data_IF_000585479268
#
_entry.id   IF_000585479268
#
_cell.length_a   1.000
_cell.length_b   1.000
_cell.length_c   1.000
_cell.angle_alpha   90.00
_cell.angle_beta   90.00
_cell.angle_gamma   90.00
#
_symmetry.space_group_name_H-M   'P 1'
#
loop_
_entity.id
_entity.type
_entity.pdbx_description
1 polymer ?
#
# COMPACT_ATOMS: atom_id res chain seq x y z
N UNK A 1 2.71 -20.20 10.50
CA UNK A 1 3.75 -19.48 9.68
C UNK A 1 2.51 -18.33 9.05
N UNK A 2 2.91 -16.70 9.24
CA UNK A 2 2.03 -16.06 8.23
C UNK A 2 1.63 -16.73 7.75
N UNK A 3 0.55 -16.59 6.66
CA UNK A 3 -0.20 -17.23 5.27
C UNK A 3 0.17 -15.59 4.31
N UNK A 4 0.52 -15.98 3.32
CA UNK A 4 0.82 -14.91 2.09
C UNK A 4 -0.47 -14.80 1.34
N UNK A 5 -0.46 -13.51 1.32
CA UNK A 5 -1.63 -13.08 0.23
C UNK A 5 -1.18 -12.42 -0.76
N UNK A 6 -1.74 -12.31 -1.98
CA UNK A 6 -1.88 -11.51 -3.27
C UNK A 6 -2.11 -10.32 -3.27
N UNK A 7 -1.99 -8.80 -3.12
CA UNK A 7 -2.26 -7.83 -3.82
C UNK A 7 -1.85 -7.40 -5.30
N UNK A 8 -2.76 -5.94 -5.89
CA UNK A 8 -2.07 -5.28 -7.17
C UNK A 8 -1.40 -4.06 -6.19
N UNK A 9 -0.20 -3.57 -7.27
CA UNK A 9 -0.01 -2.69 -6.67
C UNK A 9 0.35 -1.99 -8.07
N UNK A 10 -0.25 -0.65 -8.12
CA UNK A 10 0.47 -0.26 -10.15
C UNK A 10 0.28 -1.06 -10.71
N UNK A 11 -0.76 -1.90 -10.96
CA UNK A 11 -1.18 -2.56 -12.09
C UNK A 11 -0.08 -4.08 -11.88
N UNK A 12 0.46 -4.20 -10.94
CA UNK A 12 1.60 -5.45 -11.13
C UNK A 12 1.00 -6.08 -9.40
N UNK A 13 1.47 -7.36 -9.53
CA UNK A 13 1.11 -8.62 -8.64
C UNK A 13 2.25 -8.56 -7.46
N UNK A 14 1.85 -8.13 -6.52
CA UNK A 14 2.36 -8.06 -5.01
C UNK A 14 2.33 -9.09 -3.61
N UNK A 15 3.07 -10.16 -3.53
CA UNK A 15 2.97 -10.54 -2.31
C UNK A 15 3.31 -10.04 -0.83
N UNK A 16 2.08 -10.20 -0.35
CA UNK A 16 2.71 -9.91 1.58
C UNK A 16 1.87 -10.74 2.33
N UNK A 17 1.97 -10.73 3.52
CA UNK A 17 1.89 -11.27 4.68
C UNK A 17 0.14 -10.72 5.24
N UNK A 18 -0.71 -12.07 5.34
CA UNK A 18 -2.23 -11.75 5.48
C UNK A 18 -2.68 -10.57 6.95
N UNK A 19 -1.61 -10.20 7.46
CA UNK A 19 -1.23 -9.45 8.28
C UNK A 19 -0.67 -8.28 8.25
N UNK A 20 -0.33 -7.76 7.08
CA UNK A 20 0.93 -6.26 6.90
C UNK A 20 -0.16 -5.47 6.71
N UNK A 21 0.28 -4.61 7.45
CA UNK A 21 -0.66 -3.00 7.73
C UNK A 21 0.13 -2.16 6.40
N UNK A 22 -0.74 -1.33 5.81
CA UNK A 22 -0.48 -0.54 4.37
C UNK A 22 1.01 -0.30 4.61
N UNK A 23 1.60 1.07 5.95
CA UNK A 23 2.80 1.29 6.08
C UNK A 23 3.66 -0.20 5.75
N UNK A 24 3.83 -0.94 6.18
CA UNK A 24 4.76 -2.13 6.11
C UNK A 24 4.62 -2.44 4.49
N UNK A 25 3.55 -3.00 4.12
CA UNK A 25 3.89 -3.19 2.81
C UNK A 25 4.54 -1.88 1.56
N UNK A 26 4.05 -0.76 2.15
CA UNK A 26 4.67 0.47 1.26
C UNK A 26 6.44 0.36 1.82
N UNK A 27 6.81 0.10 2.85
CA UNK A 27 8.42 -0.03 3.35
C UNK A 27 8.93 -1.13 2.71
N UNK A 28 8.13 -2.23 2.47
CA UNK A 28 8.47 -3.61 1.58
C UNK A 28 8.81 -3.03 0.07
N UNK A 29 8.03 -2.24 -0.09
CA UNK A 29 8.11 -1.58 -1.71
C UNK A 29 9.30 -0.92 -2.15
N UNK A 30 9.70 -0.56 -0.89
CA UNK A 30 10.82 0.67 -0.77
C UNK A 30 10.10 2.13 -0.85
N UNK A 31 9.42 2.84 -0.79
CA UNK A 31 8.53 3.59 -0.44
C UNK A 31 8.67 4.63 0.48
N UNK A 32 8.85 5.54 0.66
CA UNK A 32 9.11 6.44 1.86
C UNK A 32 7.64 7.02 2.02
N UNK A 33 6.88 6.39 3.02
CA UNK A 33 5.77 6.93 3.07
C UNK A 33 5.14 8.54 2.64
N UNK A 34 6.03 9.05 3.71
CA UNK A 34 6.09 10.50 3.68
C UNK A 34 5.98 11.53 2.16
N UNK A 35 6.55 10.78 0.93
CA UNK A 35 6.51 11.35 -0.46
C UNK A 35 5.67 10.19 -1.17
N UNK A 36 4.90 10.07 -1.08
CA UNK A 36 3.92 9.29 -1.53
C UNK A 36 2.30 9.26 -0.98
N UNK A 37 1.15 9.32 -2.28
CA UNK A 37 -0.13 9.28 -1.55
C UNK A 37 -0.58 8.18 -2.37
N UNK A 38 -1.69 7.15 -1.93
CA UNK A 38 -2.29 6.48 -2.12
C UNK A 38 -4.01 6.10 -2.26
N UNK A 39 -3.97 5.82 -3.51
CA UNK A 39 -5.00 5.04 -3.53
C UNK A 39 -5.44 3.73 -3.44
N UNK A 40 -6.67 3.26 -2.40
CA UNK A 40 -6.99 1.96 -1.59
C UNK A 40 -8.58 2.29 -2.20
N UNK A 41 -8.23 0.56 -3.35
CA UNK A 41 -9.30 0.23 -3.77
C UNK A 41 -10.25 0.88 -4.21
N UNK A 42 -9.56 1.79 -5.16
CA UNK A 42 -10.34 3.67 -5.91
C UNK A 42 -10.71 4.51 -5.41
N UNK A 43 -10.20 4.77 -4.12
CA UNK A 43 -9.91 5.35 -3.33
C UNK A 43 -8.82 6.14 -2.80
N UNK A 44 -8.80 7.50 -2.27
CA UNK A 44 -7.64 8.23 -1.82
C UNK A 44 -7.30 8.05 -0.19
N UNK A 45 -6.83 6.72 0.62
CA UNK A 45 -7.00 6.85 1.56
C UNK A 45 -5.82 7.44 2.51
N UNK A 46 -6.71 8.30 2.97
CA UNK A 46 -5.84 9.18 4.68
C UNK A 46 -4.98 8.71 5.17
N UNK A 47 -3.76 9.54 5.31
CA UNK A 47 -2.64 9.24 5.92
C UNK A 47 -3.12 8.38 7.58
N UNK A 48 -4.31 9.29 8.41
CA UNK A 48 -4.41 9.22 9.47
C UNK A 48 -5.11 7.75 9.42
N UNK A 49 -5.22 6.86 8.61
CA UNK A 49 -5.98 4.97 8.46
C UNK A 49 -5.32 4.48 8.19
N UNK A 50 -4.00 4.74 7.50
CA UNK A 50 -2.94 3.60 7.18
C UNK A 50 -2.44 2.43 7.47
N UNK A 51 -2.59 2.75 9.38
CA UNK A 51 -1.87 1.97 10.26
C UNK A 51 -3.11 0.89 10.92
N UNK A 52 -4.25 1.79 10.32
CA UNK A 52 -5.32 0.56 10.98
C UNK A 52 -6.08 -0.28 9.58
N UNK A 53 -5.68 -0.06 8.63
CA UNK A 53 -5.42 -0.84 7.44
C UNK A 53 -4.79 -1.60 7.00
N UNK A 54 -5.02 -2.94 7.53
CA UNK A 54 -5.00 -4.33 6.80
C UNK A 54 -5.23 -4.82 5.57
N UNK A 55 -4.02 -4.78 4.97
CA UNK A 55 -4.21 -5.66 3.62
C UNK A 55 -4.57 -7.07 3.41
N UNK A 56 -5.53 -6.73 2.48
CA UNK A 56 -6.65 -8.48 2.14
C UNK A 56 -5.99 -8.67 1.21
N UNK A 57 -6.12 -9.94 0.60
CA UNK A 57 -6.07 -10.49 -0.57
C UNK A 57 -7.04 -10.10 -1.81
N UNK A 58 -6.55 -9.76 -2.30
CA UNK A 58 -7.10 -9.14 -3.99
C UNK A 58 -7.45 -7.60 -3.62
N UNK A 59 -6.96 -7.11 -2.87
CA UNK A 59 -6.60 -5.00 -2.85
C UNK A 59 -6.16 -4.94 -3.41
N UNK A 60 -5.66 -3.38 -4.03
CA UNK A 60 -5.52 -3.01 -4.78
C UNK A 60 -4.75 -1.43 -4.33
N UNK A 61 -3.66 -1.21 -5.02
CA UNK A 61 -3.32 -0.32 -4.48
C UNK A 61 -2.50 0.65 -5.60
N UNK A 62 -2.71 1.96 -5.99
CA UNK A 62 -2.24 2.88 -6.37
C UNK A 62 -1.41 3.85 -5.47
N UNK A 63 0.07 3.90 -5.63
CA UNK A 63 0.85 4.34 -4.92
C UNK A 63 1.95 5.36 -6.16
N UNK A 64 1.48 6.83 -5.56
CA UNK A 64 2.03 7.69 -6.48
C UNK A 64 3.02 9.13 -5.51
N UNK A 65 3.94 9.06 -6.29
CA UNK A 65 4.91 9.76 -5.33
C UNK A 65 4.35 11.43 -5.64
N UNK A 66 4.52 12.09 -4.64
CA UNK A 66 4.57 13.59 -4.85
C UNK A 66 5.73 13.63 -5.28
N UNK A 67 5.62 14.91 -6.40
CA UNK A 67 7.17 15.34 -7.06
C UNK A 67 6.37 16.94 -6.45
N UNK A 68 7.59 17.62 -5.70
CA UNK A 68 7.38 18.87 -5.74
C UNK A 68 7.94 19.80 -6.67
N UNK A 69 6.93 19.94 -7.69
CA UNK A 69 6.75 21.13 -8.76
C UNK A 69 7.73 22.29 -8.28
N UNK A 70 8.84 22.78 -9.03
CA UNK A 70 8.69 24.43 -8.63
C UNK A 70 8.10 25.13 -9.77
#
# INVERSE_FOLDING_TARGET
MPKAIALQVNGETFTCNESSSLPEVLAQLGFNPRLVAVEYNGEILHRQFWTDTLIQAGDRLEVVTIVGGG
#
